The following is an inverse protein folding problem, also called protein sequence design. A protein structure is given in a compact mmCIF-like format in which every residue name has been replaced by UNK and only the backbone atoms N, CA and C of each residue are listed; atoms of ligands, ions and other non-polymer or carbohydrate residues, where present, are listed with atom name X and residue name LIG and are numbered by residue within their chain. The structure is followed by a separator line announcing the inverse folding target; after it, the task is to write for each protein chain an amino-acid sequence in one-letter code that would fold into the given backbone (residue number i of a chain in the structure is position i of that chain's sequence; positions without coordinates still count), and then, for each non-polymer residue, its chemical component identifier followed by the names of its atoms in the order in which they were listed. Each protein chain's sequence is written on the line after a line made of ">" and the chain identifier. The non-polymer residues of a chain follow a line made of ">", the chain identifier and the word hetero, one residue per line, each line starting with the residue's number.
data_IF_815766691047
#
_entry.id   IF_815766691047
#
_cell.length_a   1.000
_cell.length_b   1.000
_cell.length_c   1.000
_cell.angle_alpha   90.00
_cell.angle_beta   90.00
_cell.angle_gamma   90.00
#
_symmetry.space_group_name_H-M   'P 1'
#
loop_
_entity.id
_entity.type
_entity.pdbx_description
1 polymer ?
#
# COMPACT_ATOMS: atom_id res chain seq x y z
N UNK A 1 3.82 -38.76 -22.86
CA UNK A 1 3.65 -39.84 -22.42
C UNK A 1 2.69 -39.71 -20.61
N UNK A 2 1.67 -39.60 -21.05
CA UNK A 2 0.62 -38.88 -19.95
C UNK A 2 0.64 -39.98 -18.94
N UNK A 3 0.64 -39.60 -17.35
CA UNK A 3 -0.38 -39.97 -16.46
C UNK A 3 -0.97 -38.55 -15.42
N UNK A 4 -2.22 -38.10 -16.19
CA UNK A 4 -3.07 -39.27 -15.09
C UNK A 4 -3.18 -39.69 -13.46
N UNK A 5 -3.33 -38.26 -12.50
CA UNK A 5 -3.62 -38.64 -11.54
C UNK A 5 -5.32 -38.27 -11.15
N UNK A 6 -5.40 -39.32 -10.12
CA UNK A 6 -7.01 -39.32 -9.88
C UNK A 6 -7.60 -38.90 -8.50
N UNK A 7 -8.66 -37.97 -8.86
CA UNK A 7 -8.80 -37.71 -7.44
C UNK A 7 -10.22 -38.43 -6.45
N UNK A 8 -9.78 -38.84 -5.25
CA UNK A 8 -10.05 -39.74 -4.74
C UNK A 8 -11.54 -38.90 -4.10
N UNK A 9 -12.81 -39.71 -3.66
CA UNK A 9 -14.04 -39.16 -3.56
C UNK A 9 -13.94 -39.50 -1.84
N UNK A 10 -14.60 -38.26 -1.20
CA UNK A 10 -14.96 -38.45 0.02
C UNK A 10 -16.31 -38.91 0.10
N UNK A 11 -17.00 -40.08 0.66
CA UNK A 11 -18.37 -40.65 0.81
C UNK A 11 -19.22 -39.51 2.11
N UNK A 12 -20.33 -39.76 1.15
CA UNK A 12 -21.32 -39.14 2.22
C UNK A 12 -22.20 -39.81 2.86
N UNK A 13 -22.13 -39.19 4.14
CA UNK A 13 -23.00 -40.18 5.02
C UNK A 13 -24.25 -38.99 5.68
N UNK A 14 -25.38 -39.49 5.18
CA UNK A 14 -26.56 -38.91 5.46
C UNK A 14 -27.35 -40.09 7.26
N UNK A 15 -27.50 -39.19 8.15
CA UNK A 15 -28.12 -39.57 9.24
C UNK A 15 -28.51 -38.57 9.97
N UNK A 16 -30.18 -39.01 9.71
CA UNK A 16 -31.69 -38.13 10.67
C UNK A 16 -32.90 -39.86 11.04
N UNK A 17 -33.37 -39.12 11.62
CA UNK A 17 -33.70 -38.21 12.74
C UNK A 17 -33.89 -39.17 14.22
N UNK A 18 -33.99 -38.47 15.27
CA UNK A 18 -35.02 -39.24 16.42
C UNK A 18 -35.57 -38.06 17.53
N UNK A 19 -36.82 -37.87 16.87
CA UNK A 19 -37.93 -37.19 17.85
C UNK A 19 -37.87 -37.52 19.52
N UNK A 20 -37.34 -36.95 20.53
CA UNK A 20 -38.64 -36.90 21.86
C UNK A 20 -38.79 -35.41 22.36
N UNK A 21 -39.86 -35.14 22.07
CA UNK A 21 -40.71 -33.62 22.57
C UNK A 21 -41.04 -33.93 24.32
N UNK A 22 -40.29 -33.52 25.03
CA UNK A 22 -41.26 -33.45 26.73
C UNK A 22 -41.65 -31.95 26.90
N UNK A 23 -42.54 -31.28 26.61
CA UNK A 23 -43.14 -30.67 27.40
C UNK A 23 -43.17 -30.42 28.42
N UNK A 24 -42.89 -29.67 29.65
CA UNK A 24 -43.05 -29.54 31.00
C UNK A 24 -42.67 -28.05 31.27
N UNK A 25 -43.61 -27.59 32.23
CA UNK A 25 -43.45 -26.92 32.77
C UNK A 25 -42.76 -25.12 32.93
N UNK A 26 -44.09 -24.41 32.80
CA UNK A 26 -43.69 -23.02 33.16
C UNK A 26 -43.49 -22.73 34.75
N UNK A 27 -42.40 -22.18 35.10
CA UNK A 27 -42.58 -21.73 35.65
C UNK A 27 -41.10 -20.46 35.65
N UNK A 28 -41.62 -19.22 35.33
CA UNK A 28 -40.52 -18.33 35.44
C UNK A 28 -40.12 -17.59 37.04
N UNK A 29 -38.76 -17.94 36.89
CA UNK A 29 -37.74 -17.08 37.80
C UNK A 29 -36.79 -16.21 37.26
N UNK A 30 -37.21 -15.07 36.85
CA UNK A 30 -36.44 -13.88 36.99
C UNK A 30 -35.12 -13.81 37.62
N UNK A 31 -34.21 -14.74 37.76
CA UNK A 31 -33.01 -14.51 38.47
C UNK A 31 -32.10 -13.28 37.84
N UNK A 32 -31.66 -12.06 37.54
CA UNK A 32 -31.00 -11.62 37.35
C UNK A 32 -29.73 -11.81 37.28
N UNK A 33 -29.03 -12.98 36.63
CA UNK A 33 -27.31 -12.99 36.80
C UNK A 33 -26.81 -11.76 35.65
N UNK A 34 -26.27 -11.37 36.08
CA UNK A 34 -25.00 -10.12 35.31
C UNK A 34 -24.35 -11.28 34.71
N UNK A 35 -24.28 -11.34 33.73
CA UNK A 35 -22.97 -11.80 32.85
C UNK A 35 -21.84 -10.98 32.87
N UNK A 36 -20.83 -11.15 33.89
CA UNK A 36 -19.19 -10.77 33.97
C UNK A 36 -19.12 -11.16 32.95
N UNK A 37 -18.38 -10.33 31.82
CA UNK A 37 -17.23 -10.20 30.74
C UNK A 37 -17.59 -11.10 29.69
N UNK A 38 -18.19 -11.13 29.11
CA UNK A 38 -17.62 -11.95 27.57
C UNK A 38 -17.16 -10.46 26.88
N UNK A 39 -15.66 -10.78 27.23
CA UNK A 39 -14.74 -10.20 26.53
C UNK A 39 -14.43 -11.21 25.68
N UNK A 40 -15.33 -11.15 24.52
CA UNK A 40 -15.03 -11.99 23.32
C UNK A 40 -15.42 -11.50 21.88
N UNK A 41 -14.42 -11.36 21.00
CA UNK A 41 -14.36 -11.04 19.78
C UNK A 41 -15.23 -9.79 19.23
N UNK A 42 -13.84 -9.08 19.59
CA UNK A 42 -13.30 -8.31 18.30
C UNK A 42 -13.19 -8.80 16.97
N UNK A 43 -14.12 -9.17 16.34
CA UNK A 43 -14.20 -9.19 14.73
C UNK A 43 -13.75 -7.71 14.11
N UNK A 44 -12.93 -7.71 14.48
CA UNK A 44 -12.00 -6.49 13.50
C UNK A 44 -11.12 -7.12 13.22
N UNK A 45 -11.46 -8.46 11.79
CA UNK A 45 -10.55 -9.22 11.32
C UNK A 45 -11.30 -9.25 9.67
N UNK A 46 -11.32 -9.07 8.20
CA UNK A 46 -10.09 -8.40 7.82
C UNK A 46 -10.25 -7.35 6.74
N UNK A 47 -9.49 -6.53 7.08
CA UNK A 47 -9.53 -5.57 5.72
C UNK A 47 -8.21 -5.61 5.15
N UNK A 48 -9.09 -6.18 4.36
CA UNK A 48 -7.73 -6.71 3.17
C UNK A 48 -7.92 -5.29 2.24
N UNK A 49 -6.96 -4.63 2.30
CA UNK A 49 -6.88 -3.03 1.47
C UNK A 49 -6.33 -3.81 0.28
N UNK A 50 -7.17 -4.16 -0.55
CA UNK A 50 -7.40 -3.41 -1.68
C UNK A 50 -7.18 -2.02 -1.74
N UNK A 51 -5.52 -1.22 -2.11
CA UNK A 51 -5.71 0.18 -2.21
C UNK A 51 -5.66 -0.11 -3.84
N UNK A 52 -7.21 0.81 -3.62
CA UNK A 52 -7.51 1.39 -5.02
C UNK A 52 -6.31 2.70 -5.47
N UNK A 53 -6.19 2.32 -6.21
CA UNK A 53 -5.27 3.78 -6.18
C UNK A 53 -5.97 5.10 -6.42
N UNK A 54 -5.04 6.04 -6.05
CA UNK A 54 -5.61 7.69 -5.56
C UNK A 54 -6.37 7.91 -6.81
N UNK A 55 -7.44 8.90 -6.77
CA UNK A 55 -7.98 9.77 -7.72
C UNK A 55 -7.01 10.96 -8.09
N UNK A 56 -6.54 11.68 -6.98
CA UNK A 56 -6.32 12.66 -7.23
C UNK A 56 -4.53 12.75 -5.67
N UNK A 57 -3.51 13.20 -6.67
CA UNK A 57 -2.42 13.18 -5.48
C UNK A 57 -2.26 14.38 -5.28
N UNK A 58 -2.14 15.37 -3.88
CA UNK A 58 -2.21 16.26 -3.59
C UNK A 58 -0.34 16.73 -3.53
N UNK A 59 0.40 17.45 -3.88
CA UNK A 59 1.81 17.69 -3.23
C UNK A 59 1.79 18.98 -2.71
N UNK A 60 2.41 19.10 -1.47
CA UNK A 60 2.53 20.67 -1.05
C UNK A 60 3.92 20.87 -1.29
N UNK A 61 3.99 22.21 -1.44
CA UNK A 61 5.10 22.83 -2.19
C UNK A 61 5.37 24.30 -1.81
N UNK A 62 6.39 25.05 -1.65
CA UNK A 62 6.78 26.21 -1.53
C UNK A 62 6.81 27.04 -2.57
N UNK A 63 6.69 26.48 -3.62
CA UNK A 63 6.42 27.59 -5.04
C UNK A 63 5.05 27.36 -5.62
N UNK A 64 3.85 26.19 -4.85
CA UNK A 64 2.62 26.14 -4.97
C UNK A 64 2.33 24.59 -4.73
N UNK A 65 1.23 24.26 -4.22
CA UNK A 65 0.82 23.41 -4.31
C UNK A 65 0.53 22.57 -5.31
N UNK A 66 0.39 21.01 -6.15
CA UNK A 66 0.20 20.60 -7.22
C UNK A 66 -0.42 19.31 -6.58
N UNK A 67 -1.94 19.44 -7.40
CA UNK A 67 -2.37 18.38 -7.82
C UNK A 67 -2.52 17.34 -8.67
N UNK A 68 -2.35 16.19 -8.71
CA UNK A 68 -1.71 15.68 -9.95
C UNK A 68 -3.08 14.79 -9.65
N UNK A 69 -3.83 14.64 -10.89
CA UNK A 69 -4.92 13.73 -11.23
C UNK A 69 -4.62 12.19 -12.34
N UNK A 70 -4.02 11.38 -10.86
CA UNK A 70 -3.75 10.25 -10.92
C UNK A 70 -4.81 9.33 -12.06
N UNK A 71 -5.87 9.37 -11.47
CA UNK A 71 -6.63 8.65 -11.89
C UNK A 71 -6.83 8.74 -13.58
N UNK A 72 -6.65 10.13 -14.10
CA UNK A 72 -6.90 10.60 -15.60
C UNK A 72 -5.46 10.16 -16.12
N UNK A 73 -4.61 9.70 -15.63
CA UNK A 73 -2.81 9.55 -16.17
C UNK A 73 -3.35 7.64 -16.29
N UNK A 74 -3.56 6.88 -15.61
CA UNK A 74 -3.87 5.52 -15.38
C UNK A 74 -5.32 5.08 -16.09
N UNK A 75 -6.27 5.92 -16.35
CA UNK A 75 -6.96 5.39 -17.04
C UNK A 75 -7.88 5.93 -18.30
N UNK A 76 -7.38 7.61 -18.53
CA UNK A 76 -7.71 7.89 -19.56
C UNK A 76 -6.67 8.08 -20.45
N UNK A 77 -5.17 8.20 -20.03
CA UNK A 77 -3.99 7.68 -20.78
C UNK A 77 -3.29 6.29 -20.67
N UNK A 78 -4.04 5.28 -20.18
CA UNK A 78 -3.70 4.24 -20.02
C UNK A 78 -1.87 3.85 -19.32
N UNK A 79 -1.56 4.51 -18.91
CA UNK A 79 -0.23 4.56 -18.18
C UNK A 79 -0.06 3.56 -17.08
N UNK A 80 0.53 2.70 -17.34
CA UNK A 80 1.24 1.27 -16.83
C UNK A 80 1.68 2.16 -15.16
N UNK A 81 1.52 1.46 -13.92
CA UNK A 81 1.60 1.65 -12.88
C UNK A 81 3.57 2.06 -12.75
N UNK A 82 3.82 0.58 -13.13
CA UNK A 82 5.38 0.80 -13.30
C UNK A 82 5.99 2.28 -14.14
N UNK A 83 5.48 3.12 -14.85
CA UNK A 83 5.82 4.39 -15.95
C UNK A 83 6.10 4.85 -14.19
N UNK A 84 5.80 5.39 -13.18
CA UNK A 84 5.57 6.20 -12.58
C UNK A 84 6.20 5.18 -11.13
N UNK A 85 6.22 4.74 -10.41
CA UNK A 85 6.58 3.55 -9.80
C UNK A 85 7.63 2.55 -10.46
N UNK A 86 9.13 2.89 -10.01
CA UNK A 86 9.80 1.49 -10.02
C UNK A 86 9.95 0.84 -8.89
N UNK A 87 10.15 -0.48 -9.14
CA UNK A 87 10.24 -1.37 -8.20
C UNK A 87 12.28 -1.22 -7.54
N UNK A 88 12.21 -1.71 -6.43
CA UNK A 88 13.37 -1.62 -6.21
C UNK A 88 13.82 -3.08 -5.76
N UNK A 89 14.38 -3.67 -6.53
CA UNK A 89 14.65 -4.93 -6.27
C UNK A 89 16.03 -5.16 -5.90
N UNK A 90 15.53 -5.54 -4.56
CA UNK A 90 16.47 -5.64 -3.67
C UNK A 90 17.02 -7.38 -3.80
N UNK A 91 18.20 -7.52 -4.10
CA UNK A 91 19.07 -8.94 -3.72
C UNK A 91 18.44 -9.53 -2.65
N UNK A 92 18.34 -10.75 -2.02
CA UNK A 92 17.98 -11.57 -1.01
C UNK A 92 19.53 -11.65 -0.38
N UNK A 93 19.10 -10.72 0.72
CA UNK A 93 20.44 -10.24 1.37
C UNK A 93 20.86 -11.31 2.38
N UNK A 94 21.65 -11.95 2.84
CA UNK A 94 22.62 -12.89 3.72
C UNK A 94 23.33 -12.38 4.67
N UNK A 95 22.87 -11.88 5.25
CA UNK A 95 23.77 -11.02 6.44
C UNK A 95 23.43 -11.94 7.52
N UNK A 96 24.59 -12.41 8.13
CA UNK A 96 25.09 -12.87 9.72
C UNK A 96 24.42 -12.01 10.68
N UNK A 97 24.15 -10.82 10.53
CA UNK A 97 23.89 -9.36 11.40
C UNK A 97 22.51 -9.33 11.27
N UNK A 98 21.67 -8.97 11.58
CA UNK A 98 20.14 -8.88 11.58
C UNK A 98 20.16 -7.48 12.21
N UNK A 99 20.73 -7.44 13.22
CA UNK A 99 21.02 -5.92 13.97
C UNK A 99 21.38 -4.67 12.76
N UNK A 100 21.80 -5.01 12.09
CA UNK A 100 21.92 -3.92 11.17
C UNK A 100 21.15 -3.84 10.32
N UNK A 101 20.14 -4.16 10.21
CA UNK A 101 18.91 -3.34 9.12
C UNK A 101 18.39 -2.74 10.49
N UNK A 102 18.15 -1.88 11.49
CA UNK A 102 17.89 -1.38 12.12
C UNK A 102 18.90 -0.10 12.15
N UNK A 103 19.98 -0.26 11.73
CA UNK A 103 21.18 0.86 11.93
C UNK A 103 21.31 1.53 10.89
N UNK A 104 20.70 1.69 9.88
CA UNK A 104 20.30 2.25 8.70
C UNK A 104 19.82 2.95 8.84
N UNK A 105 19.31 4.28 8.00
CA UNK A 105 18.23 5.40 8.14
C UNK A 105 17.26 4.50 7.24
N UNK A 106 17.87 3.99 5.94
CA UNK A 106 16.70 3.03 5.42
C UNK A 106 16.44 1.96 6.08
N UNK A 107 14.89 1.48 6.64
CA UNK A 107 14.54 0.37 6.90
C UNK A 107 14.28 -0.30 5.92
N UNK A 108 15.52 -1.69 6.38
CA UNK A 108 16.22 -2.36 5.15
C UNK A 108 15.06 -3.51 5.22
N UNK A 109 13.95 -3.83 5.91
CA UNK A 109 12.47 -3.99 6.22
C UNK A 109 11.52 -4.01 4.62
N UNK A 110 11.50 -2.61 4.27
CA UNK A 110 10.70 -1.81 3.06
C UNK A 110 10.74 -2.48 1.71
N UNK A 111 12.55 -2.66 1.37
CA UNK A 111 12.65 -3.77 0.45
C UNK A 111 13.08 -5.28 0.62
N UNK A 112 13.60 -5.38 1.60
CA UNK A 112 13.39 -6.98 2.08
C UNK A 112 12.49 -7.48 3.24
N UNK A 113 11.18 -7.94 2.14
CA UNK A 113 10.05 -8.29 2.31
C UNK A 113 9.87 -9.82 2.12
N UNK A 114 8.87 -10.66 2.86
CA UNK A 114 8.54 -11.72 2.19
C UNK A 114 8.04 -11.26 0.53
N UNK A 115 8.22 -12.16 -0.21
CA UNK A 115 8.22 -12.12 -1.56
C UNK A 115 7.30 -12.61 -2.23
N UNK A 116 6.16 -13.17 -1.20
CA UNK A 116 4.60 -13.44 -1.57
C UNK A 116 3.83 -12.10 -1.66
N UNK A 117 4.21 -11.25 -1.82
CA UNK A 117 3.49 -9.82 -2.22
C UNK A 117 4.03 -9.14 -2.40
N UNK A 118 3.50 -8.41 -3.87
CA UNK A 118 3.89 -7.24 -4.71
C UNK A 118 4.08 -6.28 -3.42
N UNK A 119 4.96 -5.56 -3.66
CA UNK A 119 5.17 -4.07 -2.99
C UNK A 119 3.79 -2.94 -3.15
N UNK A 120 3.21 -2.27 -2.34
CA UNK A 120 2.33 -0.95 -2.39
C UNK A 120 3.05 0.03 -2.48
N UNK A 121 2.96 0.73 -4.04
CA UNK A 121 3.05 2.01 -4.38
C UNK A 121 3.47 2.65 -3.34
N UNK A 122 4.81 3.50 -2.85
CA UNK A 122 5.07 4.28 -2.49
C UNK A 122 5.40 5.59 -3.33
N UNK A 123 5.49 6.53 -1.83
CA UNK A 123 5.86 8.10 -2.15
C UNK A 123 7.59 8.06 -2.84
N UNK A 124 7.49 9.10 -3.76
CA UNK A 124 9.20 9.22 -3.95
C UNK A 124 10.24 9.38 -2.86
N UNK A 125 9.35 10.18 -2.16
CA UNK A 125 10.43 10.79 -0.77
C UNK A 125 10.58 9.46 0.34
N UNK A 126 9.79 8.37 0.16
CA UNK A 126 9.99 7.32 1.14
C UNK A 126 12.10 6.85 0.25
N UNK A 127 12.13 6.85 -0.18
CA UNK A 127 13.95 7.01 -0.72
C UNK A 127 14.26 7.74 -1.28
N UNK A 128 13.63 8.36 -1.92
CA UNK A 128 14.61 10.14 -2.32
C UNK A 128 14.43 11.05 -1.09
N UNK A 129 15.03 10.92 -0.60
CA UNK A 129 15.50 11.89 0.59
C UNK A 129 16.02 13.60 0.10
N UNK A 130 16.01 14.63 0.87
CA UNK A 130 17.24 15.79 0.58
C UNK A 130 18.38 14.92 1.26
N UNK A 131 19.48 14.55 0.36
CA UNK A 131 20.68 14.73 1.24
C UNK A 131 21.64 15.63 1.62
N UNK A 132 22.46 15.53 2.65
CA UNK A 132 23.00 16.62 2.73
C UNK A 132 24.58 15.74 2.72
N UNK A 133 24.56 14.42 2.78
CA UNK A 133 26.16 13.77 2.38
C UNK A 133 26.55 13.46 1.03
N UNK A 134 27.40 14.61 0.60
CA UNK A 134 28.28 14.17 -0.73
C UNK A 134 28.10 12.41 -1.00
N UNK A 135 28.27 11.79 -0.42
CA UNK A 135 28.72 10.13 -0.67
C UNK A 135 27.28 9.75 -1.12
N UNK A 136 26.32 9.94 -1.14
CA UNK A 136 25.09 9.84 -1.05
C UNK A 136 24.44 10.05 -2.65
N UNK A 137 23.92 9.32 -3.37
CA UNK A 137 23.79 9.24 -5.08
C UNK A 137 22.63 9.44 -5.32
N UNK A 138 21.90 9.56 -3.81
CA UNK A 138 20.27 9.23 -4.40
C UNK A 138 20.19 10.99 -4.38
N UNK A 139 19.20 11.02 -5.34
CA UNK A 139 18.44 12.13 -6.21
C UNK A 139 17.13 12.75 -5.31
N UNK A 140 16.98 13.70 -4.85
CA UNK A 140 15.87 14.06 -3.77
C UNK A 140 14.23 13.62 -4.52
N UNK A 141 13.84 13.74 -4.08
CA UNK A 141 12.15 13.85 -4.52
C UNK A 141 11.75 14.50 -5.15
N UNK A 142 12.45 15.66 -5.10
CA UNK A 142 12.06 17.56 -5.31
C UNK A 142 12.56 17.00 -7.20
N UNK A 143 13.85 16.51 -7.21
CA UNK A 143 14.54 16.58 -8.56
C UNK A 143 13.75 15.16 -9.16
N UNK A 144 13.39 13.88 -8.77
CA UNK A 144 13.10 12.74 -9.43
C UNK A 144 11.72 13.18 -10.00
N UNK A 145 10.56 14.09 -9.21
CA UNK A 145 9.58 13.99 -9.49
C UNK A 145 9.43 14.87 -10.69
N UNK A 146 10.37 15.98 -10.92
CA UNK A 146 10.17 16.92 -12.20
C UNK A 146 10.88 15.84 -13.49
N UNK A 147 11.82 15.44 -12.77
CA UNK A 147 12.07 14.15 -14.38
C UNK A 147 11.22 13.32 -14.54
N UNK A 148 10.19 12.50 -13.63
CA UNK A 148 9.59 11.81 -13.98
C UNK A 148 8.34 12.42 -15.05
N UNK A 149 7.78 13.32 -14.54
CA UNK A 149 7.06 14.33 -15.16
C UNK A 149 6.92 14.76 -16.67
N UNK A 150 8.60 15.43 -16.76
CA UNK A 150 9.41 15.50 -17.58
C UNK A 150 9.39 14.66 -18.69
N UNK A 151 9.25 13.06 -18.36
CA UNK A 151 9.82 12.04 -19.54
C UNK A 151 8.59 12.05 -20.67
N UNK A 152 7.76 13.00 -19.88
CA UNK A 152 6.24 12.98 -21.19
C UNK A 152 5.95 14.61 -21.76
N UNK A 153 5.77 15.20 -20.32
CA UNK A 153 5.56 16.91 -20.66
C UNK A 153 6.80 17.94 -20.54
N UNK A 154 6.62 18.34 -21.60
CA UNK A 154 7.66 19.38 -21.75
C UNK A 154 7.87 20.43 -20.96
N UNK A 155 9.04 20.70 -20.55
CA UNK A 155 9.36 21.38 -19.15
C UNK A 155 10.32 22.63 -20.17
N UNK A 156 10.26 23.92 -19.71
CA UNK A 156 11.06 24.84 -19.81
C UNK A 156 12.10 24.86 -19.89
N UNK A 157 13.12 25.18 -20.63
CA UNK A 157 14.63 25.36 -20.68
C UNK A 157 15.01 26.81 -20.78
N UNK A 158 16.49 26.95 -20.38
CA UNK A 158 17.19 28.12 -20.57
C UNK A 158 16.96 29.31 -19.56
N UNK A 159 17.09 30.61 -19.58
CA UNK A 159 16.74 31.81 -18.58
C UNK A 159 15.23 31.68 -18.81
N UNK A 160 14.32 30.93 -19.70
CA UNK A 160 12.92 31.38 -19.15
C UNK A 160 12.06 30.31 -18.96
N UNK A 161 12.87 29.38 -18.55
CA UNK A 161 12.45 28.28 -17.95
C UNK A 161 11.13 27.99 -16.49
N UNK A 162 11.27 29.02 -15.57
CA UNK A 162 10.69 29.21 -14.99
C UNK A 162 9.13 29.69 -15.36
N UNK A 163 9.13 30.13 -16.11
CA UNK A 163 7.65 30.54 -16.98
C UNK A 163 6.76 29.08 -16.71
N UNK A 164 6.95 28.05 -17.03
CA UNK A 164 6.05 26.70 -17.16
C UNK A 164 6.50 26.23 -15.78
N UNK A 165 6.78 27.02 -14.63
CA UNK A 165 6.64 26.21 -13.18
C UNK A 165 5.28 26.42 -13.05
N UNK A 166 4.36 27.13 -13.69
CA UNK A 166 2.98 27.82 -13.04
C UNK A 166 1.66 26.35 -13.79
N UNK A 167 2.05 25.72 -14.60
CA UNK A 167 1.81 24.67 -15.55
C UNK A 167 1.18 23.19 -14.28
N UNK A 168 2.62 23.30 -13.80
CA UNK A 168 2.22 22.26 -12.24
C UNK A 168 1.61 23.03 -11.16
N UNK A 169 2.65 24.01 -10.60
CA UNK A 169 2.41 24.68 -9.39
C UNK A 169 1.29 25.49 -9.45
N UNK A 170 0.03 25.14 -9.34
CA UNK A 170 -1.22 26.12 -9.55
C UNK A 170 -1.64 26.22 -8.46
N UNK A 171 -1.65 25.24 -7.30
CA UNK A 171 -2.10 25.77 -5.82
C UNK A 171 -1.76 26.53 -4.92
N UNK A 172 -1.94 26.75 -3.92
CA UNK A 172 -1.30 27.92 -2.81
C UNK A 172 0.05 27.02 -2.26
N UNK A 173 1.08 27.60 -1.74
CA UNK A 173 2.08 28.28 -1.46
C UNK A 173 2.14 27.85 0.06
N UNK A 174 2.76 27.20 0.63
CA UNK A 174 3.30 26.57 1.99
C UNK A 174 3.83 27.88 2.50
N UNK A 175 3.34 28.77 3.59
CA UNK A 175 4.30 30.08 4.27
C UNK A 175 5.62 29.49 4.23
N UNK A 176 6.55 30.36 4.59
CA UNK A 176 8.18 30.63 4.37
C UNK A 176 8.61 30.71 5.65
#
# INVERSE_FOLDING_TARGET
>A
MTRYFRPTGHPRSRIRPAITAVAVGLTVLIITVAPWGTALAQEAEEVISEETPPVDCVFPSKIGEVTFPHQMHVDDFEMECIACHHEVNAEKLQSPHDEYFEDFWIRCSECHHDQDHAMPAKKCSTCHHPSHDITDQTLSAKVVVHRVCSECHEIGTGATASASCEFCHTGPRLPR
#
